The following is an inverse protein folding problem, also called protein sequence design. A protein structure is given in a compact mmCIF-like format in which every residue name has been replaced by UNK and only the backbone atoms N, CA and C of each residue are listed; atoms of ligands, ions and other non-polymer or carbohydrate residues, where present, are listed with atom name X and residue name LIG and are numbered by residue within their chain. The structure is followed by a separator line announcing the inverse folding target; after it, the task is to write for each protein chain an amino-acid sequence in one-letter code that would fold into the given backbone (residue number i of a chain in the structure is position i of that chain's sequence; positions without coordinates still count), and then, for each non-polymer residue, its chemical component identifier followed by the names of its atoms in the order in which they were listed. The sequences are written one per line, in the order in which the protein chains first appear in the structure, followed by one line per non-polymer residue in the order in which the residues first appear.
data_IF_133499829876
#
_entry.id   IF_133499829876
#
_cell.length_a   1.000
_cell.length_b   1.000
_cell.length_c   1.000
_cell.angle_alpha   90.00
_cell.angle_beta   90.00
_cell.angle_gamma   90.00
#
_symmetry.space_group_name_H-M   'P 1'
#
loop_
_entity.id
_entity.type
_entity.pdbx_description
1 polymer ?
2 non-polymer ?
3 non-polymer ?
4 water ?
#
# COMPACT_ATOMS: atom_id res chain seq x y z
N UNK A 1 25.00 4.43 16.00
CA UNK A 1 24.45 3.08 16.03
C UNK A 1 23.09 3.03 15.34
N UNK A 2 22.85 1.96 14.58
CA UNK A 2 21.59 1.85 13.84
C UNK A 2 20.44 1.43 14.74
N UNK A 3 19.23 1.84 14.33
CA UNK A 3 18.02 1.33 14.95
C UNK A 3 17.90 -0.17 14.67
N UNK A 4 17.31 -0.89 15.62
CA UNK A 4 17.25 -2.35 15.56
C UNK A 4 15.80 -2.81 15.48
N UNK A 5 15.51 -3.70 14.53
CA UNK A 5 14.17 -4.25 14.34
C UNK A 5 14.26 -5.75 14.15
N UNK A 6 13.20 -6.45 14.53
CA UNK A 6 13.09 -7.90 14.42
C UNK A 6 11.71 -8.27 13.94
N UNK A 7 11.63 -9.10 12.89
CA UNK A 7 10.34 -9.48 12.33
C UNK A 7 10.33 -10.93 11.88
N UNK A 8 9.24 -11.62 12.15
CA UNK A 8 8.92 -12.88 11.50
C UNK A 8 8.10 -12.59 10.25
N UNK A 9 8.50 -13.18 9.12
CA UNK A 9 7.76 -13.04 7.87
C UNK A 9 7.49 -14.44 7.32
N UNK A 10 6.47 -14.52 6.46
CA UNK A 10 6.05 -15.78 5.85
C UNK A 10 6.22 -15.71 4.35
N UNK A 11 6.68 -16.81 3.76
CA UNK A 11 6.67 -16.98 2.31
C UNK A 11 5.39 -17.71 1.93
N UNK A 12 4.61 -17.10 1.03
CA UNK A 12 3.32 -17.65 0.63
C UNK A 12 3.32 -17.94 -0.86
N UNK A 13 2.53 -18.93 -1.26
CA UNK A 13 2.37 -19.28 -2.66
C UNK A 13 2.31 -20.78 -2.87
N UNK A 14 1.83 -21.16 -4.05
CA UNK A 14 1.62 -22.56 -4.39
C UNK A 14 2.95 -23.31 -4.40
N UNK A 15 2.84 -24.64 -4.45
CA UNK A 15 4.04 -25.45 -4.55
C UNK A 15 4.82 -25.13 -5.81
N UNK A 16 6.15 -25.12 -5.66
CA UNK A 16 7.10 -24.94 -6.77
C UNK A 16 7.05 -23.56 -7.41
N UNK A 17 6.52 -22.54 -6.71
CA UNK A 17 6.61 -21.19 -7.24
C UNK A 17 7.97 -20.57 -6.96
N UNK A 18 8.73 -21.13 -6.02
CA UNK A 18 10.08 -20.66 -5.76
C UNK A 18 10.29 -20.08 -4.38
N UNK A 19 9.43 -20.44 -3.42
CA UNK A 19 9.56 -19.92 -2.06
C UNK A 19 10.92 -20.29 -1.45
N UNK A 20 11.30 -21.56 -1.55
CA UNK A 20 12.60 -21.98 -1.01
C UNK A 20 13.74 -21.33 -1.76
N UNK A 21 13.69 -21.37 -3.10
CA UNK A 21 14.77 -20.81 -3.91
C UNK A 21 14.94 -19.31 -3.64
N UNK A 22 13.83 -18.59 -3.45
CA UNK A 22 13.95 -17.17 -3.15
C UNK A 22 14.59 -16.97 -1.78
N UNK A 23 14.21 -17.78 -0.79
CA UNK A 23 14.80 -17.65 0.54
C UNK A 23 16.27 -18.02 0.53
N UNK A 24 16.62 -19.08 -0.21
CA UNK A 24 18.02 -19.47 -0.35
C UNK A 24 18.83 -18.37 -1.03
N UNK A 25 18.29 -17.80 -2.11
CA UNK A 25 18.97 -16.69 -2.77
C UNK A 25 19.18 -15.53 -1.80
N UNK A 26 18.18 -15.25 -0.96
CA UNK A 26 18.27 -14.11 -0.06
C UNK A 26 19.27 -14.35 1.05
N UNK A 27 19.25 -15.53 1.67
CA UNK A 27 20.05 -15.77 2.87
C UNK A 27 21.42 -16.36 2.58
N UNK A 28 21.56 -17.15 1.51
CA UNK A 28 22.85 -17.78 1.19
C UNK A 28 23.44 -17.30 -0.14
N UNK A 29 22.70 -16.49 -0.89
CA UNK A 29 23.15 -15.88 -2.15
C UNK A 29 23.69 -16.91 -3.14
N UNK A 30 22.87 -17.92 -3.39
CA UNK A 30 23.15 -18.84 -4.49
C UNK A 30 21.87 -19.51 -4.91
N UNK A 31 21.95 -20.25 -6.02
CA UNK A 31 20.84 -20.98 -6.61
C UNK A 31 21.33 -22.35 -7.04
N UNK A 32 20.52 -23.38 -6.79
CA UNK A 32 20.90 -24.76 -7.14
C UNK A 32 19.62 -25.53 -7.41
N UNK A 33 19.50 -26.08 -8.63
CA UNK A 33 18.35 -26.92 -8.96
C UNK A 33 18.23 -28.09 -7.99
N UNK A 34 19.35 -28.54 -7.43
CA UNK A 34 19.39 -29.70 -6.56
C UNK A 34 19.53 -29.32 -5.10
N UNK A 35 19.16 -28.09 -4.74
CA UNK A 35 19.11 -27.73 -3.33
C UNK A 35 18.12 -28.61 -2.61
N UNK A 36 18.56 -29.22 -1.51
CA UNK A 36 17.70 -30.05 -0.68
C UNK A 36 17.34 -29.26 0.57
N UNK A 37 16.05 -29.00 0.76
CA UNK A 37 15.57 -28.25 1.91
C UNK A 37 15.36 -29.18 3.09
N UNK A 42 12.00 -24.55 10.66
CA UNK A 42 10.87 -24.02 9.92
C UNK A 42 11.18 -22.69 9.28
N UNK A 43 12.31 -22.08 9.67
CA UNK A 43 12.63 -20.75 9.19
C UNK A 43 14.12 -20.59 8.95
N UNK A 44 14.47 -19.67 8.06
CA UNK A 44 15.82 -19.17 7.88
C UNK A 44 15.91 -17.79 8.53
N UNK A 45 17.15 -17.38 8.79
CA UNK A 45 17.41 -16.10 9.43
C UNK A 45 18.26 -15.24 8.50
N UNK A 46 17.91 -13.97 8.40
CA UNK A 46 18.70 -13.00 7.67
C UNK A 46 18.85 -11.74 8.53
N UNK A 47 20.07 -11.23 8.59
CA UNK A 47 20.34 -9.92 9.17
C UNK A 47 20.64 -8.95 8.05
N UNK A 48 19.89 -7.84 8.00
CA UNK A 48 19.91 -6.94 6.86
C UNK A 48 20.07 -5.51 7.36
N UNK A 49 21.02 -4.79 6.76
CA UNK A 49 21.22 -3.37 7.05
C UNK A 49 20.56 -2.55 5.96
N UNK A 50 19.79 -1.54 6.38
CA UNK A 50 19.17 -0.57 5.47
C UNK A 50 19.88 0.76 5.70
N UNK A 51 20.80 1.12 4.80
CA UNK A 51 21.63 2.30 5.01
C UNK A 51 20.80 3.57 5.05
N UNK A 52 19.91 3.74 4.07
CA UNK A 52 19.13 4.96 3.89
C UNK A 52 18.56 5.50 5.20
N UNK A 53 18.16 4.61 6.10
CA UNK A 53 17.53 4.96 7.35
C UNK A 53 18.30 4.47 8.56
N UNK A 54 19.53 3.98 8.36
CA UNK A 54 20.40 3.48 9.41
C UNK A 54 19.65 2.52 10.34
N UNK A 55 19.10 1.47 9.73
CA UNK A 55 18.30 0.50 10.45
C UNK A 55 18.83 -0.90 10.18
N UNK A 56 18.83 -1.74 11.21
CA UNK A 56 19.28 -3.12 11.13
C UNK A 56 18.09 -4.02 11.44
N UNK A 57 17.78 -4.94 10.53
CA UNK A 57 16.63 -5.81 10.66
C UNK A 57 17.10 -7.25 10.75
N UNK A 58 16.58 -7.98 11.73
CA UNK A 58 16.77 -9.44 11.83
C UNK A 58 15.45 -10.10 11.44
N UNK A 59 15.48 -10.92 10.41
CA UNK A 59 14.30 -11.58 9.87
C UNK A 59 14.32 -13.06 10.19
N UNK A 60 13.18 -13.57 10.64
CA UNK A 60 12.88 -15.00 10.62
C UNK A 60 11.97 -15.26 9.43
N UNK A 61 12.45 -16.05 8.47
CA UNK A 61 11.75 -16.24 7.20
C UNK A 61 11.15 -17.64 7.21
N UNK A 62 9.83 -17.71 7.36
CA UNK A 62 9.11 -18.96 7.51
C UNK A 62 8.57 -19.43 6.16
N UNK A 63 8.53 -20.76 5.99
CA UNK A 63 8.18 -21.38 4.72
C UNK A 63 7.56 -22.74 5.00
N UNK A 64 6.35 -22.97 4.48
CA UNK A 64 5.70 -24.28 4.59
C UNK A 64 6.60 -25.36 3.99
N UNK A 72 -3.62 -27.34 12.29
CA UNK A 72 -2.71 -27.13 13.41
C UNK A 72 -1.40 -26.50 12.96
N UNK A 73 -0.80 -27.04 11.91
CA UNK A 73 0.50 -26.54 11.47
C UNK A 73 0.38 -25.13 10.89
N UNK A 74 -0.71 -24.86 10.16
CA UNK A 74 -0.83 -23.55 9.51
C UNK A 74 -0.97 -22.43 10.53
N UNK A 75 -1.70 -22.67 11.62
CA UNK A 75 -1.89 -21.64 12.63
C UNK A 75 -0.57 -21.30 13.30
N UNK A 76 0.28 -22.30 13.54
CA UNK A 76 1.61 -22.02 14.03
C UNK A 76 2.52 -21.41 12.99
N UNK A 77 2.31 -21.77 11.72
CA UNK A 77 3.10 -21.16 10.64
C UNK A 77 2.89 -19.66 10.58
N UNK A 78 1.62 -19.22 10.68
CA UNK A 78 1.31 -17.81 10.54
C UNK A 78 1.54 -17.01 11.81
N UNK A 79 1.49 -17.65 12.98
CA UNK A 79 1.40 -16.91 14.24
C UNK A 79 2.59 -15.98 14.42
N UNK A 80 2.29 -14.70 14.69
CA UNK A 80 3.30 -13.71 14.93
C UNK A 80 3.91 -13.06 13.71
N UNK A 81 3.48 -13.46 12.51
CA UNK A 81 4.03 -12.86 11.30
C UNK A 81 3.63 -11.40 11.21
N UNK A 82 4.60 -10.55 10.85
CA UNK A 82 4.37 -9.13 10.66
C UNK A 82 4.41 -8.72 9.19
N UNK A 83 4.67 -9.65 8.29
CA UNK A 83 4.72 -9.35 6.87
C UNK A 83 4.92 -10.63 6.09
N UNK A 84 4.80 -10.52 4.78
CA UNK A 84 5.01 -11.71 3.96
C UNK A 84 5.25 -11.36 2.51
N UNK A 85 5.83 -12.32 1.80
CA UNK A 85 5.95 -12.24 0.34
C UNK A 85 4.95 -13.20 -0.27
N UNK A 86 4.16 -12.69 -1.22
CA UNK A 86 3.10 -13.46 -1.87
C UNK A 86 3.56 -13.83 -3.28
N UNK A 87 4.06 -15.05 -3.44
CA UNK A 87 4.72 -15.47 -4.67
C UNK A 87 3.76 -16.17 -5.63
N UNK A 88 3.99 -15.99 -6.92
CA UNK A 88 3.44 -16.89 -7.92
C UNK A 88 4.50 -17.12 -8.98
N UNK A 89 4.25 -18.13 -9.81
CA UNK A 89 5.15 -18.55 -10.87
C UNK A 89 4.60 -17.98 -12.17
N UNK A 90 5.33 -17.06 -12.81
CA UNK A 90 4.80 -16.40 -14.00
C UNK A 90 4.60 -17.33 -15.17
N UNK A 91 5.08 -18.58 -15.08
CA UNK A 91 4.90 -19.57 -16.13
C UNK A 91 3.69 -20.46 -15.89
N UNK A 92 2.98 -20.31 -14.77
CA UNK A 92 1.83 -21.15 -14.44
C UNK A 92 0.71 -20.28 -13.91
N UNK A 93 -0.31 -20.07 -14.73
CA UNK A 93 -1.38 -19.13 -14.39
C UNK A 93 -2.14 -19.57 -13.14
N UNK A 94 -2.26 -20.88 -12.91
CA UNK A 94 -3.00 -21.35 -11.75
C UNK A 94 -2.39 -20.83 -10.44
N UNK A 95 -1.07 -20.69 -10.40
CA UNK A 95 -0.44 -20.15 -9.20
C UNK A 95 -0.74 -18.67 -9.02
N UNK A 96 -0.95 -17.94 -10.12
CA UNK A 96 -1.37 -16.55 -10.02
C UNK A 96 -2.81 -16.44 -9.54
N UNK A 97 -3.70 -17.31 -10.03
CA UNK A 97 -5.09 -17.32 -9.57
C UNK A 97 -5.15 -17.53 -8.06
N UNK A 98 -4.25 -18.34 -7.51
CA UNK A 98 -4.32 -18.76 -6.12
C UNK A 98 -3.70 -17.79 -5.12
N UNK A 99 -3.07 -16.69 -5.56
CA UNK A 99 -2.46 -15.82 -4.58
C UNK A 99 -3.53 -15.15 -3.71
N UNK A 100 -4.74 -14.96 -4.24
CA UNK A 100 -5.83 -14.42 -3.43
C UNK A 100 -6.20 -15.39 -2.30
N UNK A 101 -6.16 -16.69 -2.58
CA UNK A 101 -6.47 -17.67 -1.55
C UNK A 101 -5.41 -17.67 -0.45
N UNK A 102 -4.15 -17.48 -0.83
CA UNK A 102 -3.10 -17.39 0.17
C UNK A 102 -3.26 -16.15 1.04
N UNK A 103 -3.59 -15.02 0.41
CA UNK A 103 -3.82 -13.79 1.17
C UNK A 103 -4.95 -13.96 2.17
N UNK A 104 -6.06 -14.58 1.73
CA UNK A 104 -7.19 -14.76 2.63
C UNK A 104 -6.86 -15.72 3.76
N UNK A 105 -6.13 -16.80 3.47
CA UNK A 105 -5.77 -17.75 4.51
C UNK A 105 -4.91 -17.09 5.57
N UNK A 106 -3.91 -16.30 5.13
CA UNK A 106 -3.03 -15.61 6.06
C UNK A 106 -3.83 -14.64 6.92
N UNK A 107 -4.70 -13.84 6.29
CA UNK A 107 -5.45 -12.84 7.04
C UNK A 107 -6.44 -13.49 7.99
N UNK A 108 -7.07 -14.59 7.57
CA UNK A 108 -8.00 -15.29 8.46
C UNK A 108 -7.27 -15.92 9.62
N UNK A 109 -6.09 -16.51 9.38
CA UNK A 109 -5.33 -17.13 10.45
C UNK A 109 -4.87 -16.10 11.49
N UNK A 110 -4.39 -14.95 11.02
CA UNK A 110 -3.88 -13.91 11.90
C UNK A 110 -4.99 -13.03 12.47
N UNK A 111 -6.18 -13.05 11.88
CA UNK A 111 -7.28 -12.17 12.26
C UNK A 111 -6.91 -10.70 12.12
N UNK A 112 -6.06 -10.40 11.14
CA UNK A 112 -5.72 -9.02 10.80
C UNK A 112 -5.03 -9.04 9.44
N UNK A 113 -4.93 -7.87 8.84
CA UNK A 113 -4.13 -7.71 7.64
C UNK A 113 -2.68 -7.47 8.04
N UNK A 114 -1.77 -8.02 7.24
CA UNK A 114 -0.35 -7.70 7.36
C UNK A 114 0.13 -7.27 5.99
N UNK A 115 1.20 -6.47 5.94
CA UNK A 115 1.73 -6.07 4.63
C UNK A 115 2.22 -7.25 3.84
N UNK A 116 1.87 -7.27 2.56
CA UNK A 116 2.34 -8.28 1.63
C UNK A 116 2.94 -7.59 0.42
N UNK A 117 4.03 -8.14 -0.08
CA UNK A 117 4.61 -7.73 -1.35
C UNK A 117 4.31 -8.83 -2.36
N UNK A 118 3.68 -8.45 -3.48
CA UNK A 118 3.37 -9.42 -4.53
C UNK A 118 4.62 -9.67 -5.34
N UNK A 119 5.02 -10.94 -5.46
CA UNK A 119 6.27 -11.31 -6.11
C UNK A 119 5.94 -12.20 -7.30
N UNK A 120 6.20 -11.70 -8.50
CA UNK A 120 6.09 -12.51 -9.72
C UNK A 120 7.46 -13.14 -9.96
N UNK A 121 7.58 -14.43 -9.64
CA UNK A 121 8.87 -15.11 -9.67
C UNK A 121 9.08 -15.87 -10.97
N UNK A 122 10.35 -16.21 -11.25
CA UNK A 122 10.77 -16.96 -12.43
C UNK A 122 10.69 -16.13 -13.72
N UNK A 123 10.85 -14.81 -13.62
CA UNK A 123 10.75 -13.96 -14.81
C UNK A 123 11.92 -14.18 -15.77
N UNK A 124 12.95 -14.92 -15.35
CA UNK A 124 14.01 -15.28 -16.28
C UNK A 124 13.53 -16.24 -17.36
N UNK A 125 12.39 -16.91 -17.13
CA UNK A 125 11.84 -17.87 -18.09
C UNK A 125 10.94 -17.16 -19.10
N UNK A 126 11.57 -16.34 -19.94
CA UNK A 126 10.81 -15.46 -20.81
C UNK A 126 9.95 -16.22 -21.80
N UNK A 127 10.46 -17.35 -22.33
CA UNK A 127 9.76 -18.04 -23.40
C UNK A 127 8.56 -18.84 -22.91
N UNK A 128 8.45 -19.10 -21.61
CA UNK A 128 7.33 -19.84 -21.06
C UNK A 128 6.48 -18.99 -20.13
N UNK A 129 6.69 -17.69 -20.10
CA UNK A 129 5.87 -16.82 -19.25
C UNK A 129 4.47 -16.68 -19.82
N UNK A 130 3.46 -16.81 -18.95
CA UNK A 130 2.08 -16.66 -19.38
C UNK A 130 1.33 -15.57 -18.62
N UNK A 131 1.81 -15.13 -17.45
CA UNK A 131 1.17 -14.07 -16.69
C UNK A 131 1.94 -12.78 -16.95
N UNK A 132 1.26 -11.82 -17.58
CA UNK A 132 1.90 -10.57 -17.98
C UNK A 132 2.13 -9.66 -16.78
N UNK A 133 3.17 -8.83 -16.88
CA UNK A 133 3.51 -7.88 -15.83
C UNK A 133 2.31 -7.08 -15.37
N UNK A 134 1.50 -6.61 -16.32
CA UNK A 134 0.39 -5.72 -16.00
C UNK A 134 -0.66 -6.41 -15.14
N UNK A 135 -0.85 -7.72 -15.31
CA UNK A 135 -1.81 -8.45 -14.50
C UNK A 135 -1.42 -8.45 -13.03
N UNK A 136 -0.14 -8.69 -12.75
CA UNK A 136 0.31 -8.68 -11.36
C UNK A 136 0.31 -7.29 -10.76
N UNK A 137 0.67 -6.28 -11.56
CA UNK A 137 0.61 -4.89 -11.09
C UNK A 137 -0.81 -4.51 -10.70
N UNK A 138 -1.81 -4.96 -11.48
CA UNK A 138 -3.18 -4.59 -11.18
C UNK A 138 -3.67 -5.27 -9.91
N UNK A 139 -3.35 -6.55 -9.72
CA UNK A 139 -3.75 -7.22 -8.49
C UNK A 139 -3.14 -6.52 -7.27
N UNK A 140 -1.85 -6.19 -7.35
CA UNK A 140 -1.19 -5.54 -6.22
C UNK A 140 -1.81 -4.17 -5.96
N UNK A 141 -2.03 -3.40 -7.03
CA UNK A 141 -2.62 -2.07 -6.90
C UNK A 141 -3.99 -2.13 -6.24
N UNK A 142 -4.80 -3.12 -6.61
CA UNK A 142 -6.13 -3.26 -6.00
C UNK A 142 -6.06 -3.45 -4.49
N UNK A 143 -4.97 -4.04 -3.99
CA UNK A 143 -4.82 -4.34 -2.57
C UNK A 143 -3.85 -3.40 -1.86
N UNK A 144 -3.36 -2.37 -2.55
CA UNK A 144 -2.32 -1.48 -2.03
C UNK A 144 -1.09 -2.28 -1.58
N UNK A 145 -0.77 -3.32 -2.34
CA UNK A 145 0.47 -4.08 -2.19
C UNK A 145 1.51 -3.56 -3.17
N UNK A 146 2.78 -3.67 -2.79
CA UNK A 146 3.84 -3.46 -3.76
C UNK A 146 3.97 -4.68 -4.67
N UNK A 147 4.57 -4.49 -5.84
CA UNK A 147 4.72 -5.55 -6.83
C UNK A 147 6.18 -5.60 -7.27
N UNK A 148 6.75 -6.80 -7.28
CA UNK A 148 8.15 -6.99 -7.64
C UNK A 148 8.24 -8.16 -8.61
N UNK A 149 9.01 -8.00 -9.67
CA UNK A 149 9.35 -9.09 -10.58
C UNK A 149 10.73 -9.62 -10.21
N UNK A 150 10.80 -10.91 -9.91
CA UNK A 150 12.00 -11.48 -9.32
C UNK A 150 12.41 -12.77 -10.03
N UNK A 151 13.68 -13.12 -9.86
CA UNK A 151 14.19 -14.43 -10.28
C UNK A 151 15.17 -14.90 -9.22
N UNK A 152 14.84 -16.00 -8.54
CA UNK A 152 15.79 -16.60 -7.62
C UNK A 152 17.03 -17.09 -8.36
N UNK A 153 16.87 -17.51 -9.63
CA UNK A 153 18.00 -18.02 -10.40
C UNK A 153 19.03 -16.92 -10.64
N UNK A 154 18.60 -15.80 -11.23
CA UNK A 154 19.55 -14.74 -11.54
C UNK A 154 19.78 -13.81 -10.36
N UNK A 155 18.93 -13.86 -9.35
CA UNK A 155 18.98 -12.93 -8.23
C UNK A 155 18.22 -11.64 -8.47
N UNK A 156 17.61 -11.47 -9.63
CA UNK A 156 16.97 -10.22 -9.99
C UNK A 156 15.90 -9.83 -8.97
N UNK A 157 16.10 -8.69 -8.32
CA UNK A 157 15.14 -8.03 -7.43
C UNK A 157 14.80 -8.86 -6.19
N UNK A 158 15.56 -9.91 -5.88
CA UNK A 158 15.21 -10.73 -4.73
C UNK A 158 15.44 -9.96 -3.44
N UNK A 159 16.64 -9.39 -3.27
CA UNK A 159 16.90 -8.58 -2.09
C UNK A 159 15.95 -7.40 -2.00
N UNK A 160 15.67 -6.77 -3.14
CA UNK A 160 14.76 -5.63 -3.16
C UNK A 160 13.39 -6.00 -2.61
N UNK A 161 12.89 -7.19 -2.96
CA UNK A 161 11.57 -7.59 -2.48
C UNK A 161 11.54 -7.68 -0.96
N UNK A 162 12.54 -8.34 -0.37
CA UNK A 162 12.60 -8.43 1.10
C UNK A 162 12.85 -7.06 1.71
N UNK A 163 13.71 -6.25 1.08
CA UNK A 163 14.02 -4.92 1.61
C UNK A 163 12.79 -4.03 1.61
N UNK A 164 11.99 -4.07 0.53
CA UNK A 164 10.75 -3.29 0.48
C UNK A 164 9.82 -3.70 1.62
N UNK A 165 9.69 -5.01 1.83
CA UNK A 165 8.83 -5.48 2.92
C UNK A 165 9.36 -5.02 4.28
N UNK A 166 10.69 -5.09 4.47
CA UNK A 166 11.29 -4.62 5.71
C UNK A 166 10.95 -3.16 5.97
N UNK A 167 11.12 -2.30 4.96
CA UNK A 167 10.86 -0.88 5.16
C UNK A 167 9.40 -0.65 5.52
N UNK A 168 8.49 -1.39 4.89
CA UNK A 168 7.07 -1.24 5.20
C UNK A 168 6.80 -1.62 6.65
N UNK A 169 7.35 -2.75 7.10
CA UNK A 169 7.14 -3.17 8.48
C UNK A 169 7.74 -2.17 9.46
N UNK A 170 8.89 -1.60 9.13
CA UNK A 170 9.50 -0.57 9.98
C UNK A 170 8.60 0.65 10.07
N UNK A 171 8.03 1.09 8.94
CA UNK A 171 7.13 2.23 9.01
C UNK A 171 5.88 1.91 9.81
N UNK A 172 5.39 0.66 9.76
CA UNK A 172 4.24 0.30 10.58
C UNK A 172 4.62 0.25 12.06
N UNK A 173 5.83 -0.25 12.36
CA UNK A 173 6.31 -0.20 13.74
C UNK A 173 6.34 1.23 14.25
N UNK A 174 6.83 2.16 13.42
CA UNK A 174 6.84 3.57 13.79
C UNK A 174 5.42 4.11 13.96
N UNK A 175 4.50 3.71 13.08
CA UNK A 175 3.09 4.10 13.24
C UNK A 175 2.58 3.70 14.61
N UNK A 176 2.85 2.45 15.00
CA UNK A 176 2.34 1.95 16.27
C UNK A 176 3.00 2.68 17.44
N UNK A 177 4.30 2.98 17.33
CA UNK A 177 4.97 3.78 18.34
C UNK A 177 4.24 5.10 18.55
N UNK A 178 3.81 5.75 17.47
CA UNK A 178 3.09 7.01 17.59
C UNK A 178 1.71 6.81 18.19
N UNK A 179 1.02 5.72 17.83
CA UNK A 179 -0.33 5.49 18.36
C UNK A 179 -0.30 5.21 19.85
N UNK A 180 0.75 4.56 20.34
CA UNK A 180 0.87 4.25 21.76
C UNK A 180 1.43 5.41 22.56
N UNK A 181 1.72 6.55 21.90
CA UNK A 181 2.43 7.67 22.52
C UNK A 181 1.62 8.96 22.43
N UNK A 182 0.29 8.87 22.38
CA UNK A 182 -0.52 10.08 22.18
C UNK A 182 -0.61 10.92 23.44
N UNK B 1 -27.06 -10.35 -4.91
CA UNK B 1 -27.43 -8.95 -4.79
C UNK B 1 -26.27 -8.04 -5.17
N UNK B 2 -26.58 -6.93 -5.84
CA UNK B 2 -25.52 -6.03 -6.31
C UNK B 2 -24.73 -5.44 -5.14
N UNK B 3 -23.42 -5.34 -5.32
CA UNK B 3 -22.52 -4.90 -4.27
C UNK B 3 -22.56 -3.38 -4.15
N UNK B 4 -22.99 -2.89 -2.99
CA UNK B 4 -23.00 -1.46 -2.69
C UNK B 4 -22.12 -1.19 -1.48
N UNK B 5 -21.33 -0.12 -1.56
CA UNK B 5 -20.40 0.24 -0.51
C UNK B 5 -20.55 1.72 -0.18
N UNK B 6 -20.26 2.04 1.08
CA UNK B 6 -20.31 3.42 1.57
C UNK B 6 -19.08 3.66 2.43
N UNK B 7 -18.30 4.69 2.09
CA UNK B 7 -17.08 5.00 2.82
C UNK B 7 -16.97 6.48 3.11
N UNK B 8 -16.53 6.80 4.32
CA UNK B 8 -16.03 8.12 4.64
C UNK B 8 -14.53 8.17 4.36
N UNK B 9 -14.09 9.16 3.59
CA UNK B 9 -12.67 9.35 3.31
C UNK B 9 -12.29 10.78 3.67
N UNK B 10 -11.00 10.96 3.96
CA UNK B 10 -10.46 12.26 4.36
C UNK B 10 -9.51 12.75 3.29
N UNK B 11 -9.59 14.04 2.99
CA UNK B 11 -8.59 14.72 2.18
C UNK B 11 -7.59 15.37 3.14
N UNK B 12 -6.31 15.00 3.00
CA UNK B 12 -5.29 15.47 3.92
C UNK B 12 -4.19 16.20 3.16
N UNK B 13 -3.62 17.20 3.80
CA UNK B 13 -2.52 17.95 3.21
C UNK B 13 -2.50 19.38 3.71
N UNK B 14 -1.36 20.04 3.51
CA UNK B 14 -1.19 21.41 3.96
C UNK B 14 -2.18 22.34 3.24
N UNK B 15 -2.26 23.57 3.75
CA UNK B 15 -3.08 24.56 3.09
C UNK B 15 -2.63 24.80 1.65
N UNK B 16 -3.61 25.02 0.77
CA UNK B 16 -3.41 25.41 -0.62
C UNK B 16 -2.75 24.34 -1.48
N UNK B 17 -2.72 23.08 -1.03
CA UNK B 17 -2.19 22.02 -1.89
C UNK B 17 -3.21 21.58 -2.93
N UNK B 18 -4.49 21.89 -2.72
CA UNK B 18 -5.49 21.58 -3.74
C UNK B 18 -6.55 20.60 -3.32
N UNK B 19 -6.77 20.45 -2.01
CA UNK B 19 -7.77 19.49 -1.54
C UNK B 19 -9.17 19.84 -2.03
N UNK B 20 -9.55 21.12 -1.93
CA UNK B 20 -10.86 21.53 -2.40
C UNK B 20 -10.97 21.42 -3.92
N UNK B 21 -9.95 21.88 -4.64
CA UNK B 21 -9.99 21.81 -6.09
C UNK B 21 -10.10 20.37 -6.58
N UNK B 22 -9.36 19.46 -5.96
CA UNK B 22 -9.45 18.06 -6.38
C UNK B 22 -10.84 17.51 -6.14
N UNK B 23 -11.43 17.82 -4.97
CA UNK B 23 -12.77 17.34 -4.69
C UNK B 23 -13.79 17.96 -5.64
N UNK B 24 -13.62 19.24 -5.96
CA UNK B 24 -14.55 19.91 -6.86
C UNK B 24 -14.44 19.35 -8.28
N UNK B 25 -13.23 19.13 -8.76
CA UNK B 25 -13.05 18.50 -10.07
C UNK B 25 -13.70 17.12 -10.08
N UNK B 26 -13.55 16.38 -8.98
CA UNK B 26 -14.07 15.01 -8.91
C UNK B 26 -15.59 15.00 -8.90
N UNK B 27 -16.21 15.82 -8.06
CA UNK B 27 -17.65 15.74 -7.85
C UNK B 27 -18.45 16.60 -8.81
N UNK B 28 -17.88 17.70 -9.31
CA UNK B 28 -18.64 18.64 -10.13
C UNK B 28 -18.01 18.91 -11.49
N UNK B 29 -16.91 18.24 -11.82
CA UNK B 29 -16.36 18.24 -13.18
C UNK B 29 -15.96 19.65 -13.65
N UNK B 30 -15.38 20.44 -12.76
CA UNK B 30 -14.91 21.76 -13.19
C UNK B 30 -13.82 22.25 -12.24
N UNK B 31 -13.11 23.27 -12.71
CA UNK B 31 -12.02 23.91 -11.98
C UNK B 31 -12.15 25.41 -12.19
N UNK B 32 -12.10 26.17 -11.10
CA UNK B 32 -12.15 27.63 -11.15
C UNK B 32 -11.29 28.15 -10.01
N UNK B 33 -10.30 28.99 -10.33
CA UNK B 33 -9.41 29.51 -9.30
C UNK B 33 -10.14 30.34 -8.25
N UNK B 34 -11.43 30.60 -8.43
CA UNK B 34 -12.26 31.21 -7.40
C UNK B 34 -13.17 30.18 -6.74
N UNK B 41 -21.52 22.52 5.42
CA UNK B 41 -21.53 21.05 5.44
C UNK B 41 -20.13 20.50 5.74
N UNK B 42 -20.10 19.34 6.41
CA UNK B 42 -18.82 18.73 6.76
C UNK B 42 -18.17 17.98 5.61
N UNK B 43 -18.92 17.63 4.58
CA UNK B 43 -18.35 16.76 3.55
C UNK B 43 -19.07 16.97 2.23
N UNK B 44 -18.38 16.58 1.16
CA UNK B 44 -18.95 16.45 -0.18
C UNK B 44 -19.24 14.99 -0.48
N UNK B 45 -20.30 14.76 -1.25
CA UNK B 45 -20.75 13.41 -1.57
C UNK B 45 -20.43 13.11 -3.03
N UNK B 46 -20.09 11.85 -3.30
CA UNK B 46 -19.87 11.38 -4.66
C UNK B 46 -20.42 9.97 -4.79
N UNK B 47 -21.17 9.74 -5.85
CA UNK B 47 -21.57 8.40 -6.25
C UNK B 47 -20.71 7.98 -7.43
N UNK B 48 -20.14 6.78 -7.36
CA UNK B 48 -19.38 6.30 -8.49
C UNK B 48 -19.55 4.79 -8.62
N UNK B 49 -19.29 4.28 -9.82
CA UNK B 49 -19.35 2.86 -10.09
C UNK B 49 -17.99 2.41 -10.60
N UNK B 50 -17.48 1.33 -10.01
CA UNK B 50 -16.29 0.64 -10.50
C UNK B 50 -16.79 -0.48 -11.40
N UNK B 51 -16.77 -0.24 -12.71
CA UNK B 51 -17.49 -1.12 -13.63
C UNK B 51 -16.84 -2.48 -13.78
N UNK B 52 -15.51 -2.58 -13.59
CA UNK B 52 -14.86 -3.86 -13.77
C UNK B 52 -15.25 -4.87 -12.70
N UNK B 53 -15.73 -4.43 -11.54
CA UNK B 53 -16.28 -5.31 -10.53
C UNK B 53 -17.76 -5.03 -10.26
N UNK B 54 -18.38 -4.15 -11.06
CA UNK B 54 -19.77 -3.75 -10.89
C UNK B 54 -20.08 -3.38 -9.44
N UNK B 55 -19.23 -2.54 -8.87
CA UNK B 55 -19.38 -2.08 -7.49
C UNK B 55 -19.88 -0.65 -7.49
N UNK B 56 -20.93 -0.38 -6.75
CA UNK B 56 -21.44 0.97 -6.56
C UNK B 56 -20.95 1.51 -5.23
N UNK B 57 -20.33 2.68 -5.27
CA UNK B 57 -19.71 3.29 -4.09
C UNK B 57 -20.35 4.63 -3.83
N UNK B 58 -20.66 4.92 -2.56
CA UNK B 58 -21.00 6.26 -2.12
C UNK B 58 -19.88 6.75 -1.22
N UNK B 59 -19.31 7.89 -1.56
CA UNK B 59 -18.23 8.50 -0.78
C UNK B 59 -18.73 9.73 -0.04
N UNK B 60 -18.35 9.85 1.22
CA UNK B 60 -18.44 11.09 1.97
C UNK B 60 -17.01 11.62 2.13
N UNK B 61 -16.74 12.78 1.54
CA UNK B 61 -15.38 13.28 1.39
C UNK B 61 -15.19 14.45 2.35
N UNK B 62 -14.41 14.22 3.40
CA UNK B 62 -14.16 15.20 4.45
C UNK B 62 -12.84 15.92 4.21
N UNK B 63 -12.82 17.21 4.54
CA UNK B 63 -11.59 17.98 4.43
C UNK B 63 -11.59 19.08 5.48
N UNK B 64 -10.39 19.44 5.92
CA UNK B 64 -10.23 20.34 7.06
C UNK B 64 -10.34 21.80 6.64
N UNK B 65 -11.20 22.55 7.33
CA UNK B 65 -11.40 23.96 7.04
C UNK B 65 -10.21 24.78 7.49
N UNK B 66 -9.73 25.66 6.62
CA UNK B 66 -8.59 26.49 6.96
C UNK B 66 -7.28 25.72 6.90
N UNK B 67 -6.33 26.14 7.73
CA UNK B 67 -5.01 25.54 7.80
C UNK B 67 -4.68 25.22 9.25
N UNK B 68 -5.32 24.20 9.81
CA UNK B 68 -5.14 23.90 11.24
C UNK B 68 -3.75 23.34 11.53
N UNK B 69 -3.33 23.52 12.78
CA UNK B 69 -2.07 22.96 13.24
C UNK B 69 -2.23 21.48 13.58
N UNK B 70 -1.12 20.77 13.55
CA UNK B 70 -1.15 19.34 13.86
C UNK B 70 -1.51 19.12 15.34
N UNK B 71 -2.32 18.10 15.59
CA UNK B 71 -2.69 17.72 16.93
C UNK B 71 -2.29 16.27 17.17
N UNK B 72 -2.05 15.93 18.43
CA UNK B 72 -1.77 14.54 18.77
C UNK B 72 -2.96 13.65 18.40
N UNK B 73 -4.16 14.05 18.82
CA UNK B 73 -5.40 13.38 18.45
C UNK B 73 -6.40 14.46 18.08
N UNK B 74 -6.92 14.40 16.85
CA UNK B 74 -7.91 15.37 16.40
C UNK B 74 -9.31 14.78 16.60
N UNK B 75 -10.11 15.44 17.43
CA UNK B 75 -11.44 14.93 17.74
C UNK B 75 -12.37 15.10 16.55
N UNK B 76 -13.22 14.09 16.34
CA UNK B 76 -14.29 14.16 15.35
C UNK B 76 -13.96 13.96 13.88
N UNK B 77 -12.93 14.65 13.39
CA UNK B 77 -12.70 14.70 11.95
C UNK B 77 -12.49 13.31 11.36
N UNK B 78 -11.63 12.51 11.99
CA UNK B 78 -11.24 11.23 11.39
C UNK B 78 -12.24 10.12 11.64
N UNK B 79 -13.11 10.28 12.64
CA UNK B 79 -13.96 9.19 13.11
C UNK B 79 -14.74 8.55 11.96
N UNK B 80 -14.62 7.23 11.84
CA UNK B 80 -15.33 6.48 10.82
C UNK B 80 -14.65 6.43 9.47
N UNK B 81 -13.53 7.13 9.30
CA UNK B 81 -12.86 7.14 8.00
C UNK B 81 -12.23 5.78 7.71
N UNK B 82 -12.35 5.34 6.45
CA UNK B 82 -11.78 4.09 6.02
C UNK B 82 -10.72 4.26 4.93
N UNK B 83 -10.39 5.49 4.56
CA UNK B 83 -9.36 5.73 3.58
C UNK B 83 -9.14 7.23 3.43
N UNK B 84 -8.15 7.58 2.63
CA UNK B 84 -7.92 9.00 2.43
C UNK B 84 -6.95 9.25 1.29
N UNK B 85 -6.95 10.49 0.84
CA UNK B 85 -5.97 10.98 -0.12
C UNK B 85 -5.01 11.91 0.62
N UNK B 86 -3.73 11.69 0.41
CA UNK B 86 -2.66 12.42 1.10
C UNK B 86 -1.97 13.31 0.09
N UNK B 87 -2.33 14.58 0.05
CA UNK B 87 -1.93 15.49 -1.02
C UNK B 87 -0.75 16.35 -0.61
N UNK B 88 0.16 16.58 -1.57
CA UNK B 88 1.08 17.71 -1.46
C UNK B 88 1.10 18.45 -2.78
N UNK B 89 1.73 19.62 -2.73
CA UNK B 89 1.88 20.52 -3.88
C UNK B 89 3.31 20.37 -4.37
N UNK B 90 3.49 19.84 -5.59
CA UNK B 90 4.82 19.54 -6.09
C UNK B 90 5.69 20.78 -6.27
N UNK B 91 5.11 21.98 -6.20
CA UNK B 91 5.90 23.21 -6.29
C UNK B 91 6.36 23.71 -4.93
N UNK B 92 5.97 23.05 -3.83
CA UNK B 92 6.28 23.54 -2.48
C UNK B 92 6.79 22.38 -1.64
N UNK B 93 8.10 22.38 -1.40
CA UNK B 93 8.76 21.29 -0.68
C UNK B 93 8.17 21.09 0.71
N UNK B 94 7.84 22.20 1.40
CA UNK B 94 7.32 22.08 2.76
C UNK B 94 6.06 21.22 2.82
N UNK B 95 5.20 21.32 1.81
CA UNK B 95 3.98 20.51 1.81
C UNK B 95 4.29 19.03 1.64
N UNK B 96 5.37 18.69 0.93
CA UNK B 96 5.77 17.30 0.81
C UNK B 96 6.33 16.78 2.13
N UNK B 97 7.17 17.59 2.78
CA UNK B 97 7.74 17.20 4.08
C UNK B 97 6.63 16.90 5.08
N UNK B 98 5.53 17.64 5.00
CA UNK B 98 4.48 17.55 6.00
C UNK B 98 3.49 16.40 5.76
N UNK B 99 3.56 15.67 4.64
CA UNK B 99 2.55 14.63 4.45
C UNK B 99 2.71 13.52 5.47
N UNK B 100 3.94 13.27 5.93
CA UNK B 100 4.14 12.29 7.00
C UNK B 100 3.41 12.70 8.26
N UNK B 101 3.42 14.01 8.57
CA UNK B 101 2.76 14.47 9.79
C UNK B 101 1.24 14.36 9.68
N UNK B 102 0.69 14.53 8.47
CA UNK B 102 -0.74 14.33 8.27
C UNK B 102 -1.10 12.85 8.40
N UNK B 103 -0.29 11.98 7.79
CA UNK B 103 -0.48 10.55 7.92
C UNK B 103 -0.54 10.15 9.40
N UNK B 104 0.43 10.65 10.19
CA UNK B 104 0.49 10.28 11.59
C UNK B 104 -0.69 10.82 12.38
N UNK B 105 -1.13 12.04 12.07
CA UNK B 105 -2.28 12.57 12.81
C UNK B 105 -3.50 11.69 12.59
N UNK B 106 -3.71 11.23 11.35
CA UNK B 106 -4.82 10.33 11.08
C UNK B 106 -4.67 9.03 11.85
N UNK B 107 -3.49 8.43 11.80
CA UNK B 107 -3.32 7.12 12.43
C UNK B 107 -3.42 7.20 13.94
N UNK B 108 -2.86 8.26 14.54
CA UNK B 108 -3.00 8.45 15.99
C UNK B 108 -4.45 8.67 16.36
N UNK B 109 -5.18 9.47 15.57
CA UNK B 109 -6.57 9.78 15.90
C UNK B 109 -7.47 8.55 15.75
N UNK B 110 -7.16 7.67 14.81
CA UNK B 110 -7.96 6.47 14.58
C UNK B 110 -7.48 5.28 15.40
N UNK B 111 -6.24 5.32 15.90
CA UNK B 111 -5.60 4.19 16.58
C UNK B 111 -5.49 2.98 15.65
N UNK B 112 -5.36 3.23 14.35
CA UNK B 112 -5.19 2.17 13.36
C UNK B 112 -4.72 2.82 12.08
N UNK B 113 -4.10 2.01 11.23
CA UNK B 113 -3.78 2.44 9.87
C UNK B 113 -5.01 2.32 8.98
N UNK B 114 -5.18 3.30 8.10
CA UNK B 114 -6.15 3.23 7.03
C UNK B 114 -5.38 3.40 5.72
N UNK B 115 -5.91 2.89 4.61
CA UNK B 115 -5.21 3.07 3.34
C UNK B 115 -5.25 4.52 2.89
N UNK B 116 -4.08 5.03 2.50
CA UNK B 116 -3.95 6.35 1.93
C UNK B 116 -3.32 6.22 0.55
N UNK B 117 -3.77 7.06 -0.38
CA UNK B 117 -3.13 7.20 -1.68
C UNK B 117 -2.38 8.52 -1.67
N UNK B 118 -1.08 8.46 -1.94
CA UNK B 118 -0.26 9.67 -1.99
C UNK B 118 -0.52 10.37 -3.32
N UNK B 119 -0.92 11.64 -3.25
CA UNK B 119 -1.32 12.40 -4.43
C UNK B 119 -0.35 13.57 -4.58
N UNK B 120 0.47 13.53 -5.62
CA UNK B 120 1.33 14.66 -5.97
C UNK B 120 0.52 15.58 -6.88
N UNK B 121 0.01 16.68 -6.32
CA UNK B 121 -0.89 17.55 -7.04
C UNK B 121 -0.16 18.73 -7.68
N UNK B 122 -0.83 19.34 -8.67
CA UNK B 122 -0.35 20.52 -9.40
C UNK B 122 0.80 20.17 -10.35
N UNK B 123 0.82 18.94 -10.87
CA UNK B 123 1.88 18.54 -11.79
C UNK B 123 1.81 19.28 -13.11
N UNK B 124 0.76 20.07 -13.34
CA UNK B 124 0.69 20.92 -14.52
C UNK B 124 1.64 22.11 -14.42
N UNK B 125 2.12 22.43 -13.22
CA UNK B 125 3.05 23.54 -13.02
C UNK B 125 4.49 23.03 -13.20
N UNK B 126 4.81 22.69 -14.45
CA UNK B 126 6.05 21.99 -14.75
C UNK B 126 7.28 22.83 -14.41
N UNK B 127 7.22 24.14 -14.69
CA UNK B 127 8.40 24.98 -14.53
C UNK B 127 8.69 25.34 -13.08
N UNK B 128 7.70 25.26 -12.19
CA UNK B 128 7.87 25.57 -10.77
C UNK B 128 7.95 24.33 -9.92
N UNK B 129 7.89 23.14 -10.52
CA UNK B 129 7.91 21.90 -9.76
C UNK B 129 9.26 21.70 -9.07
N UNK B 130 9.21 21.31 -7.81
CA UNK B 130 10.44 21.09 -7.04
C UNK B 130 10.51 19.70 -6.42
N UNK B 131 9.41 19.00 -6.19
CA UNK B 131 9.45 17.64 -5.66
C UNK B 131 9.39 16.67 -6.84
N UNK B 132 10.44 15.86 -6.99
CA UNK B 132 10.53 14.97 -8.13
C UNK B 132 9.60 13.77 -7.98
N UNK B 133 9.26 13.17 -9.11
CA UNK B 133 8.41 11.98 -9.11
C UNK B 133 8.99 10.88 -8.24
N UNK B 134 10.29 10.60 -8.39
CA UNK B 134 10.92 9.53 -7.62
C UNK B 134 10.79 9.75 -6.13
N UNK B 135 10.82 11.01 -5.68
CA UNK B 135 10.69 11.30 -4.25
C UNK B 135 9.34 10.82 -3.71
N UNK B 136 8.26 11.19 -4.39
CA UNK B 136 6.94 10.77 -3.94
C UNK B 136 6.75 9.27 -4.07
N UNK B 137 7.24 8.68 -5.17
CA UNK B 137 7.14 7.23 -5.33
C UNK B 137 7.86 6.50 -4.21
N UNK B 138 9.02 7.03 -3.79
CA UNK B 138 9.79 6.40 -2.71
C UNK B 138 9.04 6.47 -1.39
N UNK B 139 8.46 7.64 -1.09
CA UNK B 139 7.71 7.79 0.15
C UNK B 139 6.52 6.84 0.19
N UNK B 140 5.78 6.75 -0.92
CA UNK B 140 4.62 5.87 -0.97
C UNK B 140 5.04 4.42 -0.81
N UNK B 141 6.12 4.02 -1.49
CA UNK B 141 6.59 2.64 -1.43
C UNK B 141 6.96 2.25 0.00
N UNK B 142 7.59 3.15 0.74
CA UNK B 142 7.99 2.85 2.12
C UNK B 142 6.80 2.57 3.03
N UNK B 143 5.61 3.06 2.68
CA UNK B 143 4.40 2.89 3.47
C UNK B 143 3.41 1.93 2.84
N UNK B 144 3.78 1.30 1.72
CA UNK B 144 2.87 0.47 0.94
C UNK B 144 1.63 1.26 0.53
N UNK B 145 1.83 2.53 0.21
CA UNK B 145 0.81 3.41 -0.36
C UNK B 145 0.93 3.42 -1.87
N UNK B 146 -0.21 3.58 -2.55
CA UNK B 146 -0.16 3.87 -3.97
C UNK B 146 0.19 5.34 -4.18
N UNK B 147 0.69 5.64 -5.38
CA UNK B 147 1.16 6.98 -5.72
C UNK B 147 0.58 7.43 -7.05
N UNK B 148 0.04 8.65 -7.08
CA UNK B 148 -0.61 9.21 -8.27
C UNK B 148 -0.14 10.64 -8.45
N UNK B 149 0.15 11.03 -9.70
CA UNK B 149 0.43 12.41 -10.05
C UNK B 149 -0.84 13.00 -10.65
N UNK B 150 -1.30 14.11 -10.10
CA UNK B 150 -2.62 14.64 -10.46
C UNK B 150 -2.55 16.14 -10.69
N UNK B 151 -3.59 16.64 -11.35
CA UNK B 151 -3.80 18.07 -11.52
C UNK B 151 -5.29 18.31 -11.47
N UNK B 152 -5.76 19.03 -10.44
CA UNK B 152 -7.16 19.45 -10.44
C UNK B 152 -7.44 20.38 -11.61
N UNK B 153 -6.43 21.11 -12.08
CA UNK B 153 -6.61 22.06 -13.17
C UNK B 153 -6.94 21.33 -14.48
N UNK B 154 -6.09 20.37 -14.87
CA UNK B 154 -6.34 19.63 -16.10
C UNK B 154 -7.29 18.45 -15.92
N UNK B 155 -7.47 17.99 -14.68
CA UNK B 155 -8.25 16.80 -14.41
C UNK B 155 -7.45 15.51 -14.44
N UNK B 156 -6.19 15.57 -14.86
CA UNK B 156 -5.35 14.39 -14.99
C UNK B 156 -5.32 13.57 -13.70
N UNK B 157 -5.75 12.31 -13.79
CA UNK B 157 -5.66 11.31 -12.74
C UNK B 157 -6.46 11.64 -11.49
N UNK B 158 -7.37 12.61 -11.54
CA UNK B 158 -8.19 12.90 -10.36
C UNK B 158 -9.16 11.76 -10.11
N UNK B 159 -9.91 11.36 -11.14
CA UNK B 159 -10.82 10.23 -11.00
C UNK B 159 -10.07 8.96 -10.60
N UNK B 160 -8.89 8.74 -11.19
CA UNK B 160 -8.15 7.52 -10.91
C UNK B 160 -7.71 7.45 -9.45
N UNK B 161 -7.34 8.59 -8.87
CA UNK B 161 -6.91 8.61 -7.47
C UNK B 161 -8.03 8.12 -6.54
N UNK B 162 -9.23 8.71 -6.70
CA UNK B 162 -10.35 8.26 -5.89
C UNK B 162 -10.74 6.82 -6.21
N UNK B 163 -10.73 6.45 -7.49
CA UNK B 163 -11.13 5.10 -7.88
C UNK B 163 -10.19 4.05 -7.29
N UNK B 164 -8.88 4.32 -7.31
CA UNK B 164 -7.96 3.37 -6.71
C UNK B 164 -8.18 3.25 -5.22
N UNK B 165 -8.46 4.37 -4.54
CA UNK B 165 -8.74 4.30 -3.12
C UNK B 165 -10.00 3.49 -2.84
N UNK B 166 -11.04 3.69 -3.66
CA UNK B 166 -12.27 2.92 -3.48
C UNK B 166 -12.02 1.42 -3.62
N UNK B 167 -11.22 1.02 -4.62
CA UNK B 167 -10.96 -0.40 -4.80
C UNK B 167 -10.19 -0.97 -3.62
N UNK B 168 -9.21 -0.23 -3.11
CA UNK B 168 -8.47 -0.68 -1.94
C UNK B 168 -9.42 -0.86 -0.76
N UNK B 169 -10.31 0.10 -0.54
CA UNK B 169 -11.23 0.00 0.59
C UNK B 169 -12.19 -1.18 0.40
N UNK B 170 -12.62 -1.45 -0.82
CA UNK B 170 -13.48 -2.60 -1.09
C UNK B 170 -12.75 -3.90 -0.80
N UNK B 171 -11.51 -4.02 -1.28
CA UNK B 171 -10.74 -5.24 -1.00
C UNK B 171 -10.52 -5.42 0.49
N UNK B 172 -10.37 -4.31 1.24
CA UNK B 172 -10.21 -4.42 2.68
C UNK B 172 -11.53 -4.75 3.37
N UNK B 173 -12.65 -4.23 2.85
CA UNK B 173 -13.95 -4.67 3.36
C UNK B 173 -14.12 -6.17 3.18
N UNK B 174 -13.72 -6.70 2.03
CA UNK B 174 -13.81 -8.13 1.78
C UNK B 174 -12.85 -8.90 2.68
N UNK B 175 -11.65 -8.36 2.91
CA UNK B 175 -10.73 -8.97 3.87
C UNK B 175 -11.41 -9.15 5.22
N UNK B 176 -12.01 -8.09 5.74
CA UNK B 176 -12.67 -8.14 7.04
C UNK B 176 -13.79 -9.17 7.02
N UNK B 177 -14.60 -9.18 5.96
CA UNK B 177 -15.69 -10.13 5.86
C UNK B 177 -15.17 -11.57 5.90
N UNK B 178 -14.06 -11.84 5.21
CA UNK B 178 -13.52 -13.18 5.18
C UNK B 178 -12.85 -13.55 6.50
N UNK B 179 -12.23 -12.57 7.17
CA UNK B 179 -11.56 -12.85 8.44
C UNK B 179 -12.55 -13.28 9.51
N UNK B 180 -13.81 -12.84 9.40
CA UNK B 180 -14.85 -13.31 10.30
C UNK B 180 -15.65 -14.48 9.72
N UNK B 181 -15.63 -14.66 8.40
CA UNK B 181 -16.37 -15.75 7.77
C UNK B 181 -15.81 -17.10 8.17
#
# INVERSE_FOLDING_TARGET
MPAEYRYKIVMLGDGAVGKTAMTTRFTQNFFDTDYKRTIGSDFAVKRLQLDDINAHVTLQIWDLAGQPRFESVRQGFYRGARGGLLLYDVTRRRTFINIENWKEEAFRSLQKEIPLVVVANKVDLKDSRVVATEEGEEYAKNNSFMYVESSALTGENVEEAYANLCRIMIEESKDISEMTST
MPAEYRYKIVMLGDGAVGKTAMTTRFTQNFFDTDYKRTIGSDFAVKRLQLDDINAHVTLQIWDLAGQPRFESVRQGFYRGARGGLLLYDVTRRRTFINIENWKEEAFRSLQKEIPLVVVANKVDLKDSRVVATEEGEEYAKNNSFMYVESSALTGENVEEAYANLCRIMIEESKDISEMTST
#
